data_IF_983083970651
#
_entry.id   IF_983083970651
#
_cell.length_a   1.000
_cell.length_b   1.000
_cell.length_c   1.000
_cell.angle_alpha   90.00
_cell.angle_beta   90.00
_cell.angle_gamma   90.00
#
_symmetry.space_group_name_H-M   'P 1'
#
loop_
_entity.id
_entity.type
_entity.pdbx_description
1 polymer ?
#
# COMPACT_ATOMS: atom_id res chain seq x y z
N UNK A 1 46.35 45.93 -16.40
CA UNK A 1 45.59 45.25 -17.15
C UNK A 1 46.45 44.91 -18.01
N UNK A 2 46.88 43.29 -17.76
CA UNK A 2 46.96 42.08 -18.91
C UNK A 2 45.59 42.27 -20.53
N UNK A 3 46.00 42.76 -21.29
CA UNK A 3 44.74 43.18 -22.12
C UNK A 3 43.38 42.77 -22.29
N UNK A 4 43.40 41.59 -22.00
CA UNK A 4 42.16 40.57 -21.23
C UNK A 4 42.98 39.67 -20.36
N UNK A 5 43.50 38.82 -20.33
CA UNK A 5 44.25 37.68 -19.67
C UNK A 5 45.85 38.05 -20.00
N UNK A 6 46.33 37.93 -21.78
CA UNK A 6 47.78 37.29 -21.95
C UNK A 6 47.44 38.11 -23.25
N UNK A 7 46.45 39.04 -23.75
CA UNK A 7 47.49 40.07 -25.37
C UNK A 7 47.58 41.32 -24.87
N UNK A 8 48.51 41.64 -25.85
CA UNK A 8 49.47 43.01 -25.30
C UNK A 8 49.40 44.06 -26.95
N UNK A 9 49.06 44.98 -26.67
CA UNK A 9 49.11 45.95 -28.26
C UNK A 9 49.70 47.16 -28.04
N UNK A 10 50.33 47.75 -28.65
CA UNK A 10 50.57 49.36 -28.98
C UNK A 10 49.64 50.12 -29.31
N UNK A 11 48.82 51.00 -28.28
CA UNK A 11 47.59 51.73 -28.61
C UNK A 11 48.04 53.22 -28.64
N UNK A 12 48.10 53.98 -29.46
CA UNK A 12 48.26 55.60 -29.92
C UNK A 12 47.54 56.47 -28.71
N UNK A 13 47.99 57.16 -28.43
CA UNK A 13 47.14 58.02 -27.37
C UNK A 13 46.12 59.21 -27.74
N UNK A 14 45.52 58.76 -29.31
CA UNK A 14 44.14 59.25 -29.69
C UNK A 14 43.10 58.39 -29.34
N UNK A 15 43.46 57.13 -29.10
CA UNK A 15 42.19 56.02 -29.17
C UNK A 15 42.27 55.97 -27.38
N UNK A 16 41.48 56.29 -26.85
CA UNK A 16 40.85 55.68 -25.52
C UNK A 16 40.28 54.39 -25.42
N UNK A 17 40.32 53.53 -24.98
CA UNK A 17 39.74 52.54 -24.97
C UNK A 17 39.09 52.44 -23.48
N UNK A 18 37.74 52.46 -23.25
CA UNK A 18 36.83 51.90 -22.09
C UNK A 18 36.33 50.75 -22.13
N UNK A 19 37.15 50.12 -21.16
CA UNK A 19 36.29 48.66 -20.61
C UNK A 19 35.26 49.00 -19.57
N UNK A 20 33.89 48.98 -20.17
CA UNK A 20 32.97 48.67 -19.37
C UNK A 20 33.04 47.29 -18.49
N UNK A 21 33.11 47.56 -17.31
CA UNK A 21 33.00 46.60 -16.45
C UNK A 21 31.84 46.24 -16.04
N UNK A 22 31.56 44.95 -16.59
CA UNK A 22 30.13 44.73 -16.00
C UNK A 22 30.11 44.12 -14.80
N UNK A 23 29.32 44.34 -13.95
CA UNK A 23 29.56 44.63 -12.55
C UNK A 23 30.04 43.23 -11.86
N UNK A 24 31.03 43.26 -10.99
CA UNK A 24 31.23 41.74 -10.78
C UNK A 24 30.39 41.13 -9.42
N UNK A 25 29.62 40.49 -10.36
CA UNK A 25 28.34 39.50 -9.70
C UNK A 25 29.13 38.05 -9.31
N UNK A 26 29.14 38.10 -8.62
CA UNK A 26 29.43 36.86 -7.79
C UNK A 26 28.54 35.85 -8.00
N UNK A 27 28.73 34.55 -7.96
CA UNK A 27 27.71 33.54 -8.44
C UNK A 27 27.22 33.12 -6.99
N UNK A 28 27.98 32.85 -5.89
CA UNK A 28 27.56 32.58 -4.75
C UNK A 28 26.03 33.52 -3.86
N UNK A 29 25.85 34.79 -4.34
CA UNK A 29 24.61 35.18 -3.85
C UNK A 29 23.18 34.60 -4.58
N UNK A 30 23.54 34.26 -6.00
CA UNK A 30 22.50 33.21 -6.59
C UNK A 30 22.19 31.89 -5.56
N UNK A 31 23.12 31.20 -5.18
CA UNK A 31 23.00 30.41 -4.97
C UNK A 31 22.59 30.13 -3.13
N UNK A 32 22.86 31.52 -2.56
CA UNK A 32 22.78 32.12 -1.26
C UNK A 32 20.99 32.14 -1.14
N UNK A 33 20.60 33.21 -2.34
CA UNK A 33 19.05 33.13 -2.55
C UNK A 33 17.74 31.92 -2.82
N UNK A 34 19.29 30.87 -3.47
CA UNK A 34 18.03 29.70 -3.75
C UNK A 34 17.83 28.66 -2.40
N UNK A 35 19.30 28.85 -1.59
CA UNK A 35 19.22 28.13 -0.75
C UNK A 35 18.12 28.92 0.32
N UNK A 36 18.17 30.40 0.91
CA UNK A 36 16.97 30.92 1.15
C UNK A 36 15.77 30.57 1.10
N UNK A 37 15.13 30.36 -0.52
CA UNK A 37 13.97 30.34 -0.80
C UNK A 37 13.39 28.72 -0.71
N UNK A 38 14.47 27.49 -0.94
CA UNK A 38 14.83 26.35 -0.65
C UNK A 38 13.63 26.36 0.86
N UNK A 39 15.08 26.51 2.07
CA UNK A 39 14.54 26.32 3.49
C UNK A 39 13.10 27.10 3.67
N UNK A 40 12.80 28.40 3.32
CA UNK A 40 11.89 28.89 3.40
C UNK A 40 10.42 27.93 2.82
N UNK A 41 10.48 27.32 1.89
CA UNK A 41 9.60 26.40 1.28
C UNK A 41 9.27 25.06 2.04
N UNK A 42 10.53 24.59 2.33
CA UNK A 42 10.47 23.30 3.34
C UNK A 42 10.14 24.11 4.71
N UNK A 43 10.41 25.03 5.55
CA UNK A 43 9.84 25.42 6.53
C UNK A 43 7.99 25.57 6.47
N UNK A 44 7.88 26.47 5.19
CA UNK A 44 5.94 26.50 5.26
C UNK A 44 5.00 25.33 4.76
N UNK A 45 6.07 23.97 4.04
CA UNK A 45 5.48 23.01 3.87
C UNK A 45 5.29 22.09 5.23
N UNK A 46 6.77 21.76 5.35
CA UNK A 46 6.96 20.81 6.16
C UNK A 46 6.75 20.83 7.68
N UNK A 47 7.17 22.67 8.08
CA UNK A 47 7.25 22.32 9.25
C UNK A 47 8.50 22.36 9.61
N UNK A 48 9.20 21.80 8.77
CA UNK A 48 10.90 22.16 9.63
C UNK A 48 11.88 21.74 8.12
N UNK A 49 12.92 22.25 8.39
CA UNK A 49 14.47 21.93 6.91
C UNK A 49 15.27 20.54 6.94
N UNK A 50 15.65 19.99 8.40
CA UNK A 50 15.91 19.07 8.59
C UNK A 50 15.72 17.44 7.77
N UNK A 51 14.58 17.32 7.25
CA UNK A 51 14.38 15.68 6.97
C UNK A 51 14.44 16.00 5.39
N UNK A 52 14.72 17.68 5.09
CA UNK A 52 14.87 17.21 3.17
C UNK A 52 16.02 17.89 3.29
N UNK A 53 17.01 18.54 4.10
CA UNK A 53 18.37 18.97 4.04
C UNK A 53 18.94 18.49 4.94
N UNK A 54 19.80 17.67 4.97
CA UNK A 54 20.66 16.90 5.60
C UNK A 54 22.07 17.60 5.69
N UNK A 55 22.62 18.38 6.03
CA UNK A 55 23.77 19.20 6.02
C UNK A 55 24.73 18.41 7.40
N UNK A 56 25.13 17.31 7.09
CA UNK A 56 25.65 16.35 7.51
C UNK A 56 26.68 16.64 8.88
N UNK A 57 26.69 18.02 9.27
CA UNK A 57 27.51 18.72 10.46
C UNK A 57 26.41 18.30 11.65
N UNK A 58 25.37 18.46 11.46
CA UNK A 58 24.39 19.13 12.60
C UNK A 58 22.96 18.17 12.65
N UNK A 59 22.79 17.22 11.83
CA UNK A 59 21.86 16.24 11.84
C UNK A 59 21.96 15.18 13.04
N UNK A 60 21.66 15.53 14.33
CA UNK A 60 21.67 14.63 15.62
C UNK A 60 20.30 13.71 15.51
N UNK A 61 20.59 12.50 15.68
CA UNK A 61 18.89 11.86 15.72
C UNK A 61 17.45 12.34 16.56
N UNK A 62 17.94 12.58 17.84
CA UNK A 62 16.75 13.78 18.14
C UNK A 62 16.20 14.50 17.77
N UNK A 63 17.18 15.30 17.24
CA UNK A 63 16.29 16.64 16.35
C UNK A 63 15.50 15.83 14.61
N UNK A 64 15.74 14.70 14.32
CA UNK A 64 15.17 14.23 13.75
C UNK A 64 13.97 13.46 14.23
N UNK A 65 14.01 12.91 15.47
CA UNK A 65 13.02 12.43 16.09
C UNK A 65 11.71 13.60 16.17
N UNK A 66 12.06 14.80 16.56
CA UNK A 66 11.07 16.33 16.95
C UNK A 66 10.62 16.41 15.45
N UNK A 67 11.50 16.40 14.59
CA UNK A 67 10.88 16.86 12.66
C UNK A 67 10.16 15.73 12.10
N UNK A 68 10.29 14.16 13.11
CA UNK A 68 9.36 13.10 12.85
C UNK A 68 8.03 13.35 13.39
N UNK A 69 8.23 13.58 14.63
CA UNK A 69 6.90 14.30 15.31
C UNK A 69 5.78 15.40 14.92
N UNK A 70 6.77 16.41 14.18
CA UNK A 70 6.04 17.69 13.27
C UNK A 70 5.15 17.00 12.43
N UNK A 71 5.87 15.96 11.39
CA UNK A 71 5.05 15.57 9.91
C UNK A 71 3.92 14.72 10.61
N UNK A 72 4.09 13.98 11.98
CA UNK A 72 2.89 13.32 12.56
C UNK A 72 1.77 14.44 12.76
N UNK A 73 1.81 15.35 13.21
CA UNK A 73 1.19 16.57 13.90
C UNK A 73 0.22 17.02 12.60
N UNK A 74 1.17 17.49 11.77
CA UNK A 74 0.74 17.76 9.93
C UNK A 74 -0.59 17.13 9.45
N UNK A 75 0.21 15.35 9.35
CA UNK A 75 -0.67 14.13 9.02
C UNK A 75 -2.14 14.21 9.73
N UNK A 76 -1.86 14.12 10.79
CA UNK A 76 -3.53 14.53 11.58
C UNK A 76 -4.56 15.54 11.77
N UNK A 77 -3.50 16.72 11.86
CA UNK A 77 -4.27 17.45 11.38
C UNK A 77 -5.20 17.90 9.86
N UNK A 78 -4.28 17.05 8.97
CA UNK A 78 -5.01 17.14 7.73
C UNK A 78 -5.84 16.14 7.47
N UNK A 79 -5.62 14.63 8.13
CA UNK A 79 -6.74 13.89 8.38
C UNK A 79 -8.04 14.16 9.04
N UNK A 80 -7.87 15.26 10.32
CA UNK A 80 -8.80 15.79 10.89
C UNK A 80 -9.57 16.51 9.63
N UNK A 81 -8.95 17.40 9.04
CA UNK A 81 -10.07 18.43 8.24
C UNK A 81 -10.62 17.87 7.30
N UNK A 82 -10.21 16.72 6.21
CA UNK A 82 -10.10 15.20 5.68
C UNK A 82 -11.44 14.61 6.00
N UNK A 83 -11.75 13.96 6.88
CA UNK A 83 -12.57 13.00 7.75
C UNK A 83 -13.86 14.12 8.01
N UNK A 84 -13.51 15.68 8.45
CA UNK A 84 -14.46 16.59 8.82
C UNK A 84 -15.24 17.03 6.92
N UNK A 85 -14.54 16.43 5.83
CA UNK A 85 -15.38 16.87 4.59
C UNK A 85 -15.87 15.73 4.52
N UNK A 86 -15.24 14.41 4.50
CA UNK A 86 -16.00 13.18 4.44
C UNK A 86 -17.18 12.93 4.99
N UNK A 87 -17.75 13.54 6.58
CA UNK A 87 -18.19 13.91 7.06
C UNK A 87 -19.57 14.37 6.49
N UNK A 88 -19.24 15.71 6.11
CA UNK A 88 -19.98 16.71 5.57
C UNK A 88 -20.68 16.03 4.33
N UNK A 89 -20.00 15.49 3.59
CA UNK A 89 -20.18 15.44 1.97
C UNK A 89 -20.40 14.56 1.66
N UNK A 90 -19.88 13.46 1.89
CA UNK A 90 -20.51 11.87 2.06
C UNK A 90 -21.29 10.88 3.18
N UNK A 91 -20.68 11.03 4.04
CA UNK A 91 -21.48 10.44 5.34
C UNK A 91 -23.05 11.06 5.30
N UNK A 92 -22.82 12.14 5.51
CA UNK A 92 -24.57 13.17 6.09
C UNK A 92 -25.52 13.05 5.30
N UNK A 93 -24.73 13.13 3.38
CA UNK A 93 -25.98 12.35 2.44
C UNK A 93 -26.35 10.97 2.44
N UNK A 94 -25.57 10.05 2.55
CA UNK A 94 -25.83 9.00 2.98
C UNK A 94 -26.94 8.92 4.02
N UNK A 95 -26.14 9.03 5.01
CA UNK A 95 -26.98 8.62 6.38
C UNK A 95 -28.50 9.34 6.26
N UNK A 96 -28.69 11.02 5.57
CA UNK A 96 -30.28 11.24 5.52
C UNK A 96 -30.84 10.79 4.68
N UNK A 97 -30.12 9.91 3.73
CA UNK A 97 -31.37 9.70 2.43
C UNK A 97 -31.46 8.07 2.86
N UNK A 98 -30.70 7.00 2.82
CA UNK A 98 -30.91 5.66 3.83
C UNK A 98 -31.43 5.42 4.88
N UNK A 99 -30.98 6.04 5.73
CA UNK A 99 -31.81 6.00 7.53
C UNK A 99 -32.81 6.64 7.63
N UNK A 100 -33.91 5.63 8.29
CA UNK A 100 -34.94 6.31 8.89
C UNK A 100 -35.02 7.07 9.78
N UNK A 101 -33.94 7.35 10.87
CA UNK A 101 -32.92 7.56 12.16
C UNK A 101 -33.34 9.09 11.67
N UNK A 102 -32.89 9.67 10.66
CA UNK A 102 -32.34 10.78 10.44
C UNK A 102 -33.63 11.62 11.30
N UNK A 103 -33.11 12.25 12.01
CA UNK A 103 -33.62 13.18 13.35
C UNK A 103 -33.08 15.28 12.94
N UNK A 104 -31.74 14.78 13.14
CA UNK A 104 -30.92 15.88 13.74
C UNK A 104 -29.56 15.98 13.12
N UNK A 105 -28.93 17.21 12.38
CA UNK A 105 -27.47 16.86 12.08
C UNK A 105 -26.35 16.91 12.59
N UNK A 106 -26.83 17.16 14.38
CA UNK A 106 -26.15 17.25 14.96
C UNK A 106 -25.66 15.82 15.90
N UNK A 107 -26.72 14.27 15.22
CA UNK A 107 -26.11 13.08 15.48
C UNK A 107 -26.33 11.88 14.70
N UNK A 108 -25.35 12.88 13.74
CA UNK A 108 -24.57 12.05 12.52
C UNK A 108 -23.18 10.92 12.63
N UNK A 109 -23.43 9.81 12.33
CA UNK A 109 -22.14 9.52 12.39
C UNK A 109 -20.82 9.81 12.08
N UNK A 110 -19.96 9.92 12.35
CA UNK A 110 -18.12 10.59 12.16
C UNK A 110 -17.68 9.78 11.90
N UNK A 111 -16.66 10.40 10.59
CA UNK A 111 -15.82 9.64 9.90
C UNK A 111 -14.51 10.17 10.73
N UNK A 112 -14.03 8.81 11.05
CA UNK A 112 -12.52 9.18 11.83
C UNK A 112 -11.56 8.59 11.37
N UNK A 113 -10.38 8.49 11.31
CA UNK A 113 -9.07 8.02 10.98
C UNK A 113 -8.87 7.32 12.21
N UNK A 114 -8.33 6.15 12.12
CA UNK A 114 -6.96 6.01 12.92
C UNK A 114 -6.14 6.43 12.88
N UNK A 115 -5.50 6.93 13.51
CA UNK A 115 -4.33 7.28 13.70
C UNK A 115 -2.80 7.22 14.70
N UNK A 116 -3.40 6.22 15.56
CA UNK A 116 -2.67 4.88 15.76
C UNK A 116 -1.06 4.58 15.69
N UNK A 117 -0.21 5.29 16.31
CA UNK A 117 0.93 5.13 15.72
C UNK A 117 1.46 3.81 16.31
N UNK A 118 1.96 2.40 15.96
CA UNK A 118 2.26 1.11 16.42
C UNK A 118 3.76 1.62 17.34
N UNK A 119 3.33 1.56 18.97
CA UNK A 119 4.87 1.41 19.66
C UNK A 119 5.86 0.32 18.93
N UNK A 120 7.40 0.61 19.99
CA UNK A 120 8.33 -0.38 19.33
C UNK A 120 8.28 -1.31 20.46
N UNK A 121 7.40 -2.60 19.65
CA UNK A 121 7.29 -4.37 19.98
C UNK A 121 7.95 -4.76 21.15
N UNK A 122 9.30 -4.34 20.78
CA UNK A 122 10.15 -4.75 22.05
C UNK A 122 10.53 -4.03 23.31
N UNK A 123 10.43 -2.50 23.31
CA UNK A 123 10.30 -1.56 24.37
C UNK A 123 8.57 -1.73 25.18
N UNK A 124 7.55 -1.89 24.62
CA UNK A 124 6.12 -1.57 25.03
C UNK A 124 5.84 -3.64 25.49
N UNK A 125 6.27 -4.64 24.60
CA UNK A 125 6.12 -6.05 25.44
C UNK A 125 7.53 -5.67 26.91
N UNK A 126 8.09 -5.43 27.11
CA UNK A 126 9.13 -5.46 27.92
C UNK A 126 8.45 -4.28 29.35
N UNK A 127 8.21 -3.07 28.33
CA UNK A 127 6.78 -2.06 29.57
C UNK A 127 5.93 -3.29 30.17
N UNK A 128 5.33 -4.10 29.59
CA UNK A 128 3.77 -4.43 29.65
C UNK A 128 3.82 -5.12 30.52
N UNK A 129 4.98 -5.60 30.17
CA UNK A 129 5.52 -7.13 31.45
C UNK A 129 5.74 -6.55 32.72
N UNK A 130 6.65 -5.65 33.18
CA UNK A 130 6.79 -5.10 34.19
C UNK A 130 5.74 -4.17 34.51
N UNK A 131 4.81 -3.93 33.74
CA UNK A 131 3.73 -3.02 34.44
C UNK A 131 2.41 -4.09 35.26
N UNK A 132 2.41 -5.17 34.08
CA UNK A 132 1.55 -6.66 34.94
C UNK A 132 2.17 -7.09 36.18
N UNK A 133 3.33 -6.93 35.93
CA UNK A 133 4.10 -7.62 37.16
C UNK A 133 3.68 -7.01 38.84
N UNK A 134 3.76 -5.21 38.67
CA UNK A 134 3.60 -4.37 39.60
C UNK A 134 1.99 -4.49 40.01
N UNK A 135 1.30 -5.28 39.01
CA UNK A 135 0.02 -5.53 39.67
C UNK A 135 -1.31 -4.87 38.53
N UNK A 136 -0.83 -3.71 37.78
CA UNK A 136 -1.94 -3.27 36.51
C UNK A 136 -2.91 -4.13 35.81
N UNK A 137 -4.38 -3.90 35.97
CA UNK A 137 -4.87 -4.80 35.31
C UNK A 137 -5.44 -4.01 34.13
N UNK A 138 -5.00 -4.44 33.02
CA UNK A 138 -4.94 -4.41 31.48
C UNK A 138 -5.58 -5.75 30.80
N UNK A 139 -7.02 -4.57 29.91
CA UNK A 139 -7.28 -5.28 29.43
C UNK A 139 -6.44 -6.02 27.87
N UNK A 140 -6.82 -7.06 28.17
CA UNK A 140 -5.86 -7.70 26.78
C UNK A 140 -6.57 -7.46 25.23
N UNK A 141 -7.78 -6.78 24.93
CA UNK A 141 -8.22 -6.05 24.13
C UNK A 141 -7.52 -4.55 23.78
N UNK A 142 -7.06 -3.60 25.10
CA UNK A 142 -6.41 -2.09 24.82
C UNK A 142 -4.81 -2.57 24.01
N UNK A 143 -4.41 -3.89 24.50
CA UNK A 143 -3.47 -4.42 24.32
C UNK A 143 -2.99 -4.53 22.89
N UNK A 144 -4.01 -5.18 22.43
CA UNK A 144 -3.92 -5.92 20.98
C UNK A 144 -4.45 -4.44 20.30
N UNK A 145 -5.07 -3.55 20.48
CA UNK A 145 -5.46 -2.29 19.72
C UNK A 145 -4.49 -1.72 19.52
N UNK A 146 -3.77 -1.08 20.85
CA UNK A 146 -2.46 -0.05 20.73
C UNK A 146 -1.36 -1.05 20.22
N UNK A 147 -0.92 -2.16 19.56
CA UNK A 147 -0.36 -2.93 19.00
C UNK A 147 -0.20 -2.60 17.48
N UNK A 148 -1.88 -2.67 17.39
CA UNK A 148 -2.53 -2.62 15.99
C UNK A 148 -2.08 -4.33 15.54
N UNK A 149 -2.66 -5.35 16.44
CA UNK A 149 -2.42 -6.76 16.25
C UNK A 149 -3.38 -7.03 16.59
N UNK A 150 -4.62 -7.30 15.11
CA UNK A 150 -6.19 -8.26 15.78
C UNK A 150 -6.13 -9.43 16.27
N UNK A 151 -7.42 -9.88 16.82
CA UNK A 151 -7.62 -10.63 17.57
C UNK A 151 -7.83 -11.90 16.70
N UNK A 152 -6.92 -12.97 16.37
CA UNK A 152 -7.01 -14.14 15.65
C UNK A 152 -9.04 -14.48 15.84
N UNK A 153 -9.14 -15.07 14.49
CA UNK A 153 -10.71 -15.91 14.47
C UNK A 153 -10.37 -17.18 14.94
N UNK A 154 -11.53 -17.47 15.75
CA UNK A 154 -11.93 -19.07 15.82
C UNK A 154 -10.53 -19.94 15.68
N UNK A 155 -10.37 -19.75 14.07
CA UNK A 155 -9.41 -21.14 13.06
C UNK A 155 -8.95 -20.37 12.59
N UNK A 156 -8.27 -18.98 12.54
CA UNK A 156 -6.93 -18.42 12.35
C UNK A 156 -5.76 -19.16 12.71
N UNK A 157 -4.51 -19.25 11.83
CA UNK A 157 -3.49 -19.69 12.54
C UNK A 157 -2.44 -18.89 13.39
N UNK A 158 -2.38 -18.95 14.41
CA UNK A 158 -1.53 -17.75 15.54
C UNK A 158 -0.02 -18.10 16.07
N UNK A 159 0.29 -17.06 15.89
CA UNK A 159 1.85 -17.09 16.03
C UNK A 159 2.15 -17.73 17.05
N UNK A 160 2.02 -18.64 17.61
CA UNK A 160 3.17 -19.38 19.08
C UNK A 160 3.93 -19.44 18.73
N UNK A 161 4.82 -18.82 20.62
CA UNK A 161 5.92 -19.25 20.51
C UNK A 161 6.45 -20.47 21.55
N UNK A 162 7.03 -21.37 20.26
CA UNK A 162 7.76 -22.63 21.04
C UNK A 162 8.40 -22.60 22.08
N UNK A 163 7.93 -22.22 23.65
CA UNK A 163 7.98 -22.48 24.68
C UNK A 163 7.92 -23.84 25.11
N UNK A 164 9.27 -24.68 25.25
CA UNK A 164 9.51 -26.07 25.70
C UNK A 164 9.03 -26.43 26.47
N UNK A 165 7.60 -26.57 26.53
CA UNK A 165 6.92 -27.02 27.79
C UNK A 165 7.37 -28.20 28.05
N UNK A 166 7.89 -28.42 29.44
CA UNK A 166 8.35 -29.72 29.73
C UNK A 166 7.43 -30.77 29.79
N UNK A 167 7.19 -31.67 29.21
CA UNK A 167 6.31 -32.46 29.12
C UNK A 167 6.53 -33.45 30.34
N UNK A 168 5.52 -34.21 30.86
CA UNK A 168 5.59 -35.16 31.63
C UNK A 168 6.50 -36.84 30.79
N UNK A 169 7.25 -37.39 31.31
CA UNK A 169 7.66 -38.79 30.95
C UNK A 169 6.20 -39.95 30.93
N UNK A 170 6.00 -40.03 29.25
CA UNK A 170 5.21 -40.96 29.01
C UNK A 170 6.00 -42.27 28.35
N UNK A 171 5.99 -43.46 29.99
CA UNK A 171 7.37 -44.54 29.32
C UNK A 171 6.89 -45.37 28.20
N UNK A 172 5.82 -44.85 27.01
CA UNK A 172 5.57 -45.70 25.71
C UNK A 172 6.11 -45.25 24.65
N UNK A 173 6.75 -44.07 24.55
CA UNK A 173 8.15 -43.46 23.86
C UNK A 173 9.39 -44.39 23.14
N UNK A 174 9.61 -45.12 24.54
CA UNK A 174 10.71 -46.14 24.13
C UNK A 174 10.47 -47.20 23.77
N UNK A 175 9.68 -47.70 23.33
CA UNK A 175 9.39 -48.96 22.32
C UNK A 175 8.83 -49.09 21.13
N UNK A 176 8.69 -47.76 20.71
CA UNK A 176 8.91 -47.66 18.86
C UNK A 176 10.05 -47.70 18.23
N UNK A 177 11.56 -47.31 19.03
CA UNK A 177 12.31 -47.30 18.41
C UNK A 177 13.12 -48.45 18.07
N UNK A 178 12.76 -50.29 18.51
CA UNK A 178 12.93 -50.99 17.82
C UNK A 178 12.05 -52.15 16.91
N UNK A 179 11.30 -51.07 16.27
CA UNK A 179 10.53 -52.24 15.09
C UNK A 179 10.98 -51.58 13.83
N UNK A 180 12.34 -53.07 13.65
CA UNK A 180 11.92 -52.89 12.02
C UNK A 180 10.85 -53.35 10.91
N UNK A 181 10.18 -52.44 10.80
CA UNK A 181 9.03 -52.91 9.28
C UNK A 181 9.44 -52.67 8.16
N UNK A 182 9.39 -53.36 7.55
CA UNK A 182 9.45 -52.91 5.76
C UNK A 182 9.06 -52.01 5.15
N UNK A 183 9.51 -51.04 4.34
CA UNK A 183 9.26 -49.80 3.70
C UNK A 183 7.87 -50.09 2.94
N UNK A 184 6.84 -49.39 3.54
CA UNK A 184 5.40 -49.35 2.34
C UNK A 184 5.86 -48.07 1.32
N UNK A 185 6.36 -48.70 0.30
CA UNK A 185 6.32 -47.90 -0.78
C UNK A 185 4.96 -47.39 -0.83
N UNK A 186 4.56 -46.22 -0.56
CA UNK A 186 3.42 -45.41 -1.14
C UNK A 186 3.90 -44.88 -2.64
N UNK A 187 3.16 -45.51 -3.44
CA UNK A 187 2.92 -44.70 -4.41
C UNK A 187 2.86 -43.71 -5.03
N UNK A 188 3.19 -42.59 -4.35
CA UNK A 188 2.76 -40.77 -4.48
C UNK A 188 2.81 -40.66 -6.25
N UNK A 189 2.07 -40.58 -6.50
CA UNK A 189 1.85 -40.17 -7.92
C UNK A 189 2.40 -38.42 -8.05
N UNK A 190 3.69 -38.07 -7.70
CA UNK A 190 3.87 -36.59 -8.19
C UNK A 190 3.71 -36.27 -9.47
N UNK A 191 1.72 -35.66 -9.83
CA UNK A 191 1.91 -35.22 -11.25
C UNK A 191 2.25 -33.47 -10.97
N UNK A 192 3.42 -33.62 -12.19
CA UNK A 192 4.08 -31.96 -11.86
C UNK A 192 2.99 -31.12 -12.41
N UNK A 193 2.83 -29.72 -11.22
CA UNK A 193 2.04 -29.02 -10.89
C UNK A 193 1.74 -28.27 -12.53
N UNK A 194 2.91 -28.24 -13.68
CA UNK A 194 2.69 -27.80 -14.34
C UNK A 194 1.63 -28.43 -15.96
N UNK A 195 1.88 -30.05 -15.32
CA UNK A 195 0.90 -30.89 -16.33
C UNK A 195 0.01 -30.37 -16.06
N UNK A 196 -0.55 -29.86 -14.93
CA UNK A 196 -2.17 -29.81 -14.55
C UNK A 196 -2.42 -28.26 -14.76
N UNK A 197 -1.87 -27.44 -15.56
CA UNK A 197 -2.40 -26.00 -15.81
C UNK A 197 -2.55 -26.46 -17.07
N UNK A 198 -1.70 -27.21 -18.06
CA UNK A 198 -1.88 -27.46 -19.49
C UNK A 198 -3.64 -28.26 -19.77
N UNK A 199 -3.62 -28.95 -18.63
CA UNK A 199 -4.57 -29.88 -18.95
C UNK A 199 -6.23 -29.03 -18.25
N UNK A 200 -6.06 -28.05 -17.50
CA UNK A 200 -7.24 -27.38 -16.77
C UNK A 200 -7.40 -25.77 -17.23
N UNK A 201 -6.57 -25.59 -18.73
CA UNK A 201 -6.49 -24.38 -18.59
C UNK A 201 -7.32 -24.51 -20.42
N UNK A 202 -8.64 -23.63 -20.75
CA UNK A 202 -9.65 -23.75 -21.53
C UNK A 202 -8.30 -23.44 -22.17
N UNK A 203 -8.94 -24.24 -24.16
CA UNK A 203 -8.05 -23.59 -25.35
C UNK A 203 -8.76 -22.39 -26.02
N UNK A 204 -8.11 -21.92 -26.87
CA UNK A 204 -8.60 -21.03 -27.81
C UNK A 204 -10.10 -20.83 -28.30
N UNK A 205 -9.85 -22.41 -28.83
CA UNK A 205 -10.92 -22.77 -29.43
C UNK A 205 -12.72 -23.13 -28.60
N UNK A 206 -12.32 -23.45 -27.12
CA UNK A 206 -13.34 -23.17 -26.34
C UNK A 206 -13.55 -21.44 -25.93
N UNK A 207 -12.46 -21.07 -25.73
CA UNK A 207 -13.50 -19.20 -25.48
C UNK A 207 -13.91 -18.76 -26.65
N UNK A 208 -13.74 -18.94 -27.72
CA UNK A 208 -14.51 -18.83 -29.03
C UNK A 208 -15.84 -19.25 -28.86
N UNK A 209 -16.13 -20.60 -28.83
CA UNK A 209 -17.43 -21.35 -28.38
C UNK A 209 -18.39 -20.52 -27.96
N UNK A 210 -17.44 -20.20 -26.53
CA UNK A 210 -18.62 -19.27 -25.80
C UNK A 210 -18.78 -18.22 -25.62
N UNK A 211 -17.51 -17.18 -26.33
CA UNK A 211 -17.66 -15.71 -26.13
C UNK A 211 -18.76 -15.47 -27.94
N UNK A 212 -18.72 -16.45 -28.75
CA UNK A 212 -18.97 -16.07 -30.16
C UNK A 212 -20.44 -15.79 -29.99
N UNK A 213 -21.46 -16.43 -29.42
CA UNK A 213 -22.83 -16.66 -28.96
C UNK A 213 -23.63 -15.41 -28.54
N UNK A 214 -22.34 -14.89 -27.62
CA UNK A 214 -22.66 -13.17 -26.97
C UNK A 214 -22.38 -11.76 -28.18
N UNK A 215 -20.94 -12.33 -28.75
CA UNK A 215 -20.89 -11.40 -29.52
C UNK A 215 -21.52 -10.93 -30.77
N UNK A 216 -21.95 -11.97 -31.60
CA UNK A 216 -22.21 -12.26 -33.18
C UNK A 216 -23.67 -11.66 -32.96
N UNK A 217 -24.44 -11.17 -32.14
CA UNK A 217 -25.43 -10.49 -32.46
C UNK A 217 -25.47 -9.05 -31.92
N UNK A 218 -24.60 -8.89 -31.17
CA UNK A 218 -24.02 -7.11 -31.11
C UNK A 218 -23.77 -7.03 -32.36
N UNK A 219 -22.41 -7.54 -32.82
CA UNK A 219 -21.91 -6.75 -34.26
C UNK A 219 -22.59 -7.03 -35.09
N UNK A 220 -23.67 -8.07 -35.33
CA UNK A 220 -24.48 -7.60 -36.26
C UNK A 220 -25.77 -6.47 -36.29
N UNK A 221 -25.75 -6.46 -35.01
CA UNK A 221 -26.84 -5.05 -34.54
C UNK A 221 -25.89 -3.79 -35.17
N UNK A 222 -24.45 -3.85 -34.85
CA UNK A 222 -23.94 -2.42 -35.50
C UNK A 222 -23.52 -2.61 -37.28
N UNK A 223 -23.56 -3.65 -37.59
CA UNK A 223 -23.18 -3.93 -38.58
C UNK A 223 -24.74 -3.15 -39.74
N UNK A 224 -25.47 -3.72 -38.93
CA UNK A 224 -27.15 -3.56 -40.07
C UNK A 224 -27.66 -2.02 -39.33
N UNK A 225 -27.48 -1.73 -38.79
CA UNK A 225 -28.33 -0.45 -37.97
C UNK A 225 -27.15 0.53 -37.50
N UNK A 226 -26.05 0.55 -37.42
CA UNK A 226 -25.31 1.82 -36.59
C UNK A 226 -25.27 1.70 -35.55
N UNK A 227 -24.41 2.99 -34.56
CA UNK A 227 -24.41 3.06 -33.55
C UNK A 227 -25.42 3.01 -32.21
N UNK A 228 -26.82 4.08 -32.77
CA UNK A 228 -28.07 4.15 -31.88
C UNK A 228 -29.28 3.25 -32.15
N UNK A 229 -29.20 2.37 -33.08
CA UNK A 229 -29.99 1.10 -33.36
C UNK A 229 -29.26 0.03 -32.26
N UNK A 230 -27.91 -0.01 -32.47
CA UNK A 230 -27.25 -1.31 -31.91
C UNK A 230 -27.71 -0.91 -30.23
N UNK A 231 -27.41 0.48 -29.67
CA UNK A 231 -27.78 0.37 -28.05
C UNK A 231 -29.10 0.01 -28.17
N UNK A 232 -30.51 0.54 -28.27
CA UNK A 232 -31.13 0.20 -28.11
C UNK A 232 -31.86 -1.38 -28.02
N UNK A 233 -31.12 -2.36 -29.40
CA UNK A 233 -30.76 -3.41 -29.49
C UNK A 233 -30.44 -4.19 -27.90
N UNK A 234 -28.97 -3.78 -27.51
CA UNK A 234 -28.47 -4.27 -26.68
C UNK A 234 -29.33 -4.34 -25.76
N UNK A 235 -30.27 -3.40 -25.02
CA UNK A 235 -30.86 -3.92 -24.09
C UNK A 235 -31.80 -4.89 -23.96
N UNK A 236 -32.25 -4.80 -24.76
CA UNK A 236 -33.55 -6.41 -25.36
C UNK A 236 -32.59 -7.79 -25.50
N UNK A 237 -31.00 -7.69 -26.08
CA UNK A 237 -30.57 -9.05 -26.00
C UNK A 237 -29.31 -9.39 -24.69
N UNK A 238 -29.64 -7.96 -23.87
CA UNK A 238 -29.53 -7.92 -22.42
C UNK A 238 -30.05 -9.29 -21.78
N UNK A 239 -31.19 -9.06 -21.75
CA UNK A 239 -32.31 -9.70 -21.16
C UNK A 239 -32.47 -11.48 -21.33
N UNK A 240 -32.14 -11.75 -22.52
CA UNK A 240 -31.89 -13.12 -23.28
C UNK A 240 -30.72 -13.39 -23.07
N UNK A 241 -29.59 -13.08 -22.13
CA UNK A 241 -28.57 -13.36 -22.42
C UNK A 241 -28.48 -14.59 -21.65
N UNK A 242 -27.33 -15.68 -22.32
CA UNK A 242 -27.25 -16.92 -21.21
C UNK A 242 -25.54 -16.81 -20.78
N UNK A 243 -25.35 -16.53 -19.53
CA UNK A 243 -24.35 -15.59 -19.07
C UNK A 243 -23.96 -17.06 -18.74
N UNK A 244 -23.89 -18.27 -17.87
CA UNK A 244 -24.11 -19.89 -17.49
C UNK A 244 -22.96 -20.39 -17.85
N UNK A 245 -22.36 -20.11 -19.25
CA UNK A 245 -21.33 -20.83 -19.86
C UNK A 245 -19.63 -20.12 -19.56
N UNK A 246 -20.34 -18.59 -19.57
CA UNK A 246 -19.27 -17.73 -19.64
C UNK A 246 -18.96 -17.67 -17.63
N UNK A 247 -19.85 -17.72 -16.67
CA UNK A 247 -19.94 -17.83 -15.49
C UNK A 247 -18.60 -19.25 -15.02
N UNK A 248 -19.11 -19.95 -15.57
CA UNK A 248 -18.09 -21.46 -15.37
C UNK A 248 -17.06 -21.84 -15.70
N UNK A 249 -16.63 -20.71 -16.66
CA UNK A 249 -15.25 -20.66 -17.34
C UNK A 249 -14.69 -19.87 -16.52
N UNK A 250 -15.28 -18.48 -16.07
CA UNK A 250 -14.04 -17.79 -15.33
C UNK A 250 -13.79 -18.10 -13.62
N UNK A 251 -15.06 -19.26 -13.88
CA UNK A 251 -15.14 -19.69 -12.42
C UNK A 251 -13.92 -20.60 -11.89
N UNK A 252 -13.47 -21.07 -13.05
CA UNK A 252 -13.13 -22.40 -13.54
C UNK A 252 -11.49 -21.81 -13.97
N UNK A 253 -11.20 -20.52 -14.10
CA UNK A 253 -10.47 -19.68 -14.68
C UNK A 253 -9.63 -19.55 -12.94
N UNK A 254 -10.65 -18.83 -12.47
CA UNK A 254 -10.27 -18.36 -11.02
C UNK A 254 -9.80 -18.79 -10.12
N UNK A 255 -10.34 -20.72 -9.90
CA UNK A 255 -9.86 -21.45 -8.72
C UNK A 255 -8.61 -21.94 -9.40
N UNK A 256 -8.31 -22.21 -10.91
CA UNK A 256 -7.00 -22.45 -11.04
C UNK A 256 -6.15 -21.46 -10.80
N UNK A 257 -6.22 -20.02 -11.07
CA UNK A 257 -5.14 -19.13 -10.53
C UNK A 257 -5.34 -19.21 -9.08
N UNK A 258 -6.14 -19.38 -8.11
CA UNK A 258 -6.32 -19.58 -6.72
C UNK A 258 -4.97 -20.42 -6.42
N UNK A 259 -5.38 -21.87 -6.98
CA UNK A 259 -4.90 -23.05 -6.50
C UNK A 259 -2.70 -22.73 -7.07
N UNK A 260 -2.78 -22.11 -8.19
CA UNK A 260 -1.68 -21.65 -8.83
C UNK A 260 -1.22 -20.74 -7.28
N UNK A 261 -1.08 -20.01 -7.13
CA UNK A 261 -1.23 -18.95 -6.25
C UNK A 261 -0.79 -19.26 -4.73
N UNK A 262 -1.32 -20.17 -5.07
CA UNK A 262 -1.24 -21.34 -3.15
C UNK A 262 -0.02 -22.37 -3.70
N UNK A 263 -0.25 -22.91 -4.31
CA UNK A 263 1.24 -23.58 -4.49
C UNK A 263 2.56 -22.97 -4.63
N UNK A 264 2.69 -21.91 -5.45
CA UNK A 264 4.19 -20.94 -5.97
C UNK A 264 4.41 -20.02 -4.23
N UNK A 265 3.01 -20.23 -3.59
CA UNK A 265 3.34 -18.82 -2.47
C UNK A 265 4.46 -20.09 -1.41
N UNK A 266 4.26 -20.97 -1.66
CA UNK A 266 5.07 -21.91 -0.30
C UNK A 266 6.80 -22.08 -1.54
N UNK A 267 6.87 -21.90 -1.89
CA UNK A 267 8.76 -22.23 -3.17
C UNK A 267 9.21 -21.17 -2.73
#
# INVERSE_FOLDING_TARGET
>A
MSIGHNAGGIIPRAMEIEFAKAADGNAAEFMAMIDWAEKSMSKAILGGTLTSQSDGKTSTNALGNVHNEVRQELRDADLKRLAATLTRDLVYPLYALNCKSFNDARRIPRFEFDTAESEDINSFGEGLGKLVDIGFKIPLQWAQDKMQIPVAAENEDVLSRTQPKAEPEDPRKKAILSANLPELKFNTIHRDPDDLIDELEPTAEEYESVIDPMLKPIVDAIRTGGYEYAQTRLAELYQDLDDDALEQMLTRALFVSDLIGRLNANR
#
